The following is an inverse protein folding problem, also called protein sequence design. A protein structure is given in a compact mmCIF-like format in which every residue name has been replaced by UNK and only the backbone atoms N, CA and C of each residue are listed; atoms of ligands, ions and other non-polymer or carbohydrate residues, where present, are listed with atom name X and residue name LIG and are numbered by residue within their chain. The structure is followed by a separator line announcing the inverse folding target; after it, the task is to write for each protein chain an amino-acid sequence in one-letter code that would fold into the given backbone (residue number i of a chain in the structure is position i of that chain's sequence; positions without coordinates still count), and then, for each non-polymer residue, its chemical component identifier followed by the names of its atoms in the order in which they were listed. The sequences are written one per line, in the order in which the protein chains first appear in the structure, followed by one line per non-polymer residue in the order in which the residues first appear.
data_IF_620018100989
#
_entry.id   IF_620018100989
#
_cell.length_a   1.000
_cell.length_b   1.000
_cell.length_c   1.000
_cell.angle_alpha   90.00
_cell.angle_beta   90.00
_cell.angle_gamma   90.00
#
_symmetry.space_group_name_H-M   'P 1'
#
loop_
_entity.id
_entity.type
_entity.pdbx_description
1 polymer ?
#
# COMPACT_ATOMS: atom_id res chain seq x y z
N UNK A 1 -10.43 7.05 -18.49
CA UNK A 1 -8.87 6.71 -18.18
C UNK A 1 -8.17 5.38 -19.07
N UNK A 2 -7.15 5.31 -18.38
CA UNK A 2 -6.42 3.99 -18.78
C UNK A 2 -5.98 3.40 -18.11
N UNK A 3 -6.24 1.83 -17.89
CA UNK A 3 -5.81 0.80 -16.61
C UNK A 3 -4.89 0.26 -17.63
N UNK A 4 -3.97 -0.03 -16.38
CA UNK A 4 -2.67 -1.70 -16.88
C UNK A 4 -2.83 -2.44 -15.68
N UNK A 5 -2.37 -3.47 -15.95
CA UNK A 5 -1.68 -4.57 -15.04
C UNK A 5 -0.60 -5.45 -15.78
N UNK A 6 0.59 -4.95 -14.68
CA UNK A 6 2.09 -6.06 -15.34
C UNK A 6 1.91 -6.72 -13.79
N UNK A 7 1.88 -7.86 -14.47
CA UNK A 7 2.31 -9.20 -14.52
C UNK A 7 3.97 -9.82 -14.45
N UNK A 8 4.67 -9.37 -13.83
CA UNK A 8 5.73 -9.03 -13.93
C UNK A 8 6.99 -10.32 -13.72
N UNK A 9 6.69 -11.22 -12.42
CA UNK A 9 7.29 -12.30 -12.19
C UNK A 9 6.52 -13.41 -11.53
N UNK A 10 6.27 -14.48 -11.57
CA UNK A 10 5.68 -15.22 -10.99
C UNK A 10 6.59 -16.63 -10.47
N UNK A 11 7.79 -16.65 -10.46
CA UNK A 11 9.06 -17.79 -10.66
C UNK A 11 8.92 -18.76 -9.24
N UNK A 12 8.29 -17.64 -7.40
CA UNK A 12 8.50 -17.57 -6.51
C UNK A 12 7.00 -18.36 -6.35
N UNK A 13 5.89 -17.75 -6.88
CA UNK A 13 4.46 -17.74 -6.28
C UNK A 13 3.18 -16.82 -7.59
N UNK A 14 2.28 -17.01 -6.93
CA UNK A 14 1.45 -15.67 -7.85
C UNK A 14 2.07 -14.32 -7.61
N UNK A 15 1.60 -13.30 -8.92
CA UNK A 15 1.71 -12.23 -8.95
C UNK A 15 1.29 -11.40 -7.59
N UNK A 16 2.39 -10.51 -7.24
CA UNK A 16 1.91 -9.50 -5.93
C UNK A 16 1.78 -8.02 -5.97
N UNK A 17 0.92 -7.10 -6.29
CA UNK A 17 1.62 -6.24 -6.06
C UNK A 17 -0.08 -5.32 -6.05
N UNK A 18 0.40 -3.62 -5.33
CA UNK A 18 -0.82 -2.91 -5.78
C UNK A 18 -1.25 -2.53 -6.91
N UNK A 19 -2.72 -2.02 -6.65
CA UNK A 19 -3.20 -0.87 -7.45
C UNK A 19 -3.15 0.64 -7.38
N UNK A 20 -2.63 1.47 -8.13
CA UNK A 20 -2.27 2.84 -8.02
C UNK A 20 -3.38 3.62 -8.96
N UNK A 21 -3.99 4.52 -8.35
CA UNK A 21 -4.91 5.57 -8.87
C UNK A 21 -4.25 7.07 -8.77
N UNK A 22 -3.72 7.83 -9.97
CA UNK A 22 -2.82 8.80 -9.98
C UNK A 22 -2.97 9.39 -11.47
N UNK A 23 -2.81 10.93 -11.63
CA UNK A 23 -2.96 11.11 -12.94
C UNK A 23 -1.77 10.38 -13.66
N UNK A 24 -0.66 10.59 -12.95
CA UNK A 24 0.73 10.60 -13.13
C UNK A 24 1.08 9.17 -14.14
N UNK A 25 0.18 7.78 -13.68
CA UNK A 25 0.33 6.58 -14.01
C UNK A 25 0.17 6.45 -15.36
N UNK A 26 1.28 6.17 -15.90
CA UNK A 26 1.40 5.27 -17.29
C UNK A 26 1.72 3.81 -17.75
N UNK A 27 2.32 3.43 -18.55
CA UNK A 27 2.90 1.66 -18.63
C UNK A 27 4.09 2.03 -17.68
N UNK A 28 5.19 2.68 -18.55
CA UNK A 28 6.77 2.89 -17.63
C UNK A 28 6.35 2.43 -15.72
N UNK A 29 6.07 3.95 -15.52
CA UNK A 29 5.64 4.00 -14.03
C UNK A 29 5.35 2.38 -13.63
N UNK A 30 4.13 2.30 -14.00
CA UNK A 30 3.53 0.64 -13.48
C UNK A 30 4.41 -0.90 -13.84
N UNK A 31 5.06 -0.96 -15.15
CA UNK A 31 6.88 -1.60 -15.28
C UNK A 31 7.63 -1.28 -14.01
N UNK A 32 7.79 -0.64 -13.84
CA UNK A 32 8.90 -0.16 -13.01
C UNK A 32 8.92 0.03 -11.80
N UNK A 33 7.51 -0.07 -10.85
CA UNK A 33 6.69 -0.18 -9.72
C UNK A 33 6.71 -1.93 -9.63
N UNK A 34 6.73 -2.60 -11.00
CA UNK A 34 6.04 -4.15 -11.03
C UNK A 34 7.99 -4.36 -10.60
N UNK A 35 8.73 -4.28 -11.17
CA UNK A 35 10.16 -4.55 -10.76
C UNK A 35 10.70 -4.08 -9.43
N UNK A 36 10.35 -3.31 -9.29
CA UNK A 36 10.40 -3.17 -7.49
C UNK A 36 9.77 -4.08 -6.73
N UNK A 37 8.68 -4.17 -7.17
CA UNK A 37 8.12 -5.21 -6.29
C UNK A 37 8.38 -6.25 -6.53
N UNK A 38 9.00 -6.98 -7.06
CA UNK A 38 9.95 -8.44 -7.01
C UNK A 38 11.10 -8.49 -5.92
N UNK A 39 11.77 -7.49 -5.79
CA UNK A 39 12.73 -7.14 -4.73
C UNK A 39 11.95 -6.97 -3.20
N UNK A 40 11.04 -6.29 -3.17
CA UNK A 40 10.15 -6.29 -2.00
C UNK A 40 9.51 -7.51 -1.13
N UNK A 41 8.88 -8.71 -2.67
CA UNK A 41 8.08 -9.69 -2.38
C UNK A 41 8.77 -10.89 -1.93
N UNK A 42 10.28 -11.19 -2.56
CA UNK A 42 11.39 -11.89 -2.37
C UNK A 42 11.58 -11.51 -0.66
N UNK A 43 12.36 -10.46 -0.49
CA UNK A 43 12.98 -10.35 0.88
C UNK A 43 11.91 -10.83 1.71
N UNK A 44 11.03 -11.14 2.04
CA UNK A 44 9.72 -11.54 2.91
C UNK A 44 9.60 -13.04 3.39
N UNK A 45 10.33 -13.49 2.18
CA UNK A 45 10.38 -15.70 2.38
C UNK A 45 8.77 -15.62 2.13
N UNK A 46 8.31 -15.08 1.65
CA UNK A 46 7.03 -15.84 1.08
C UNK A 46 7.03 -16.09 -0.52
N UNK A 47 5.76 -17.18 -0.48
CA UNK A 47 5.91 -18.00 -1.64
C UNK A 47 4.90 -16.64 -2.90
N UNK A 48 5.51 -15.46 -3.37
CA UNK A 48 4.58 -14.29 -3.61
C UNK A 48 5.48 -13.98 -4.53
N UNK A 49 5.11 -13.93 -5.95
CA UNK A 49 5.83 -12.93 -6.99
C UNK A 49 5.75 -11.77 -6.89
N UNK A 50 5.83 -11.02 -8.16
CA UNK A 50 5.93 -9.58 -8.05
C UNK A 50 5.07 -9.17 -9.16
N UNK A 51 3.90 -8.82 -9.14
CA UNK A 51 3.04 -7.43 -10.09
C UNK A 51 2.83 -6.18 -9.62
N UNK A 52 2.49 -5.23 -10.51
CA UNK A 52 1.57 -3.89 -10.29
C UNK A 52 0.82 -3.62 -11.05
N UNK A 53 -0.19 -2.80 -10.49
CA UNK A 53 -1.37 -2.06 -11.47
C UNK A 53 -1.67 -0.96 -11.37
N UNK A 54 -3.21 -0.55 -12.01
CA UNK A 54 -3.42 1.24 -11.63
C UNK A 54 -3.83 1.92 -12.64
N UNK A 55 -4.18 3.20 -12.89
CA UNK A 55 -4.79 3.90 -13.88
C UNK A 55 -4.51 5.11 -13.77
N UNK A 56 -4.78 6.18 -14.61
CA UNK A 56 -4.31 7.32 -14.29
C UNK A 56 -5.50 7.87 -14.07
N UNK A 57 -6.71 7.60 -13.36
CA UNK A 57 -7.63 7.98 -12.76
C UNK A 57 -7.02 8.77 -11.85
N UNK A 58 -8.10 10.14 -11.38
CA UNK A 58 -7.61 10.78 -10.08
C UNK A 58 -8.81 10.83 -9.32
N UNK A 59 -8.73 10.20 -8.20
CA UNK A 59 -9.83 10.46 -7.09
C UNK A 59 -9.67 11.09 -6.25
N UNK A 60 -8.51 12.21 -6.39
CA UNK A 60 -9.56 13.47 -5.46
C UNK A 60 -10.34 14.33 -6.39
N UNK A 61 -11.09 15.17 -5.24
CA UNK A 61 -12.21 15.80 -5.70
C UNK A 61 -13.17 14.89 -6.82
N UNK A 62 -13.47 13.52 -6.98
CA UNK A 62 -14.13 12.97 -6.98
C UNK A 62 -15.66 12.50 -5.91
N UNK A 63 -16.87 12.43 -6.18
CA UNK A 63 -17.44 11.74 -5.37
C UNK A 63 -17.43 10.40 -5.08
N UNK A 64 -17.90 9.65 -3.78
CA UNK A 64 -18.13 8.28 -3.33
C UNK A 64 -18.68 7.57 -5.06
N UNK A 65 -19.48 7.67 -5.31
CA UNK A 65 -20.04 7.29 -6.36
C UNK A 65 -19.52 6.96 -7.84
N UNK A 66 -18.84 7.85 -8.16
CA UNK A 66 -17.77 8.53 -9.41
C UNK A 66 -16.47 7.13 -8.96
N UNK A 67 -16.01 7.19 -7.98
CA UNK A 67 -14.92 6.64 -7.47
C UNK A 67 -15.38 5.13 -7.29
N UNK A 68 -16.67 4.95 -6.87
CA UNK A 68 -17.10 3.11 -6.79
C UNK A 68 -17.47 2.79 -8.05
N UNK A 69 -18.18 3.97 -9.03
CA UNK A 69 -18.27 3.28 -10.56
C UNK A 69 -17.19 2.59 -11.34
N UNK A 70 -15.95 3.57 -10.93
CA UNK A 70 -14.60 3.52 -11.58
C UNK A 70 -14.01 2.45 -11.01
N UNK A 71 -14.40 2.00 -9.90
CA UNK A 71 -13.22 0.37 -9.34
C UNK A 71 -14.14 -0.38 -10.12
N UNK A 72 -15.39 -0.64 -9.98
CA UNK A 72 -16.55 -1.68 -10.56
C UNK A 72 -15.92 -2.16 -11.80
N UNK A 73 -15.83 -1.09 -12.57
CA UNK A 73 -15.67 -1.02 -14.35
C UNK A 73 -14.36 -1.18 -14.34
N UNK A 74 -12.82 -1.09 -13.62
CA UNK A 74 -11.89 -1.38 -13.42
C UNK A 74 -11.59 -2.93 -13.02
N UNK A 75 -12.33 -3.11 -12.28
CA UNK A 75 -12.43 -4.71 -11.39
C UNK A 75 -12.99 -5.35 -12.79
N UNK A 76 -14.40 -4.83 -13.21
CA UNK A 76 -15.24 -6.04 -15.01
C UNK A 76 -13.71 -5.97 -15.75
N UNK A 77 -13.20 -4.90 -16.35
CA UNK A 77 -11.74 -5.22 -17.56
C UNK A 77 -10.64 -6.12 -16.40
N UNK A 78 -10.30 -6.44 -15.23
CA UNK A 78 -9.54 -7.04 -14.98
C UNK A 78 -9.68 -8.20 -14.18
N UNK A 79 -11.12 -8.58 -13.36
CA UNK A 79 -11.26 -9.85 -13.50
C UNK A 79 -10.60 -11.25 -14.05
N UNK A 80 -10.93 -10.68 -15.47
CA UNK A 80 -10.29 -12.21 -15.96
C UNK A 80 -8.85 -12.97 -15.70
N UNK A 81 -7.81 -12.20 -15.09
CA UNK A 81 -6.19 -11.95 -15.35
C UNK A 81 -5.73 -12.26 -13.58
N UNK A 82 -6.90 -12.23 -12.46
CA UNK A 82 -6.57 -12.02 -11.39
C UNK A 82 -7.20 -12.87 -10.81
N UNK A 83 -6.43 -13.67 -9.40
CA UNK A 83 -7.41 -14.56 -8.65
C UNK A 83 -6.57 -14.73 -7.46
N UNK A 84 -6.29 -15.53 -6.73
CA UNK A 84 -6.24 -16.09 -5.43
C UNK A 84 -4.55 -16.87 -5.54
N UNK A 85 -4.73 -17.53 -6.58
CA UNK A 85 -3.39 -18.31 -7.25
C UNK A 85 -2.86 -18.22 -8.39
N UNK A 86 -3.22 -17.15 -9.00
CA UNK A 86 -2.63 -16.72 -9.71
C UNK A 86 -2.07 -15.12 -10.03
N UNK A 87 -2.49 -14.09 -9.21
CA UNK A 87 -2.44 -12.42 -9.04
C UNK A 87 -3.14 -11.86 -8.15
N UNK A 88 -2.54 -11.43 -7.11
CA UNK A 88 -3.47 -10.49 -6.01
C UNK A 88 -3.23 -9.27 -5.82
N UNK A 89 -3.97 -8.51 -6.57
CA UNK A 89 -4.14 -7.23 -6.17
C UNK A 89 -3.94 -6.58 -5.07
N UNK A 90 -3.62 -5.24 -4.68
CA UNK A 90 -3.44 -4.62 -3.33
C UNK A 90 -3.72 -3.13 -3.60
N UNK A 91 -3.95 -2.45 -2.36
CA UNK A 91 -3.83 -1.24 -2.35
C UNK A 91 -2.53 -0.52 -2.48
N UNK A 92 -2.74 0.61 -2.97
CA UNK A 92 -1.32 1.80 -3.32
C UNK A 92 -1.71 3.16 -3.29
N UNK A 93 -1.04 4.31 -4.01
CA UNK A 93 -1.19 5.30 -3.65
C UNK A 93 -2.86 5.81 -4.61
N UNK A 94 -3.68 6.31 -4.21
CA UNK A 94 -5.12 6.03 -4.35
C UNK A 94 -5.97 5.40 -4.50
N UNK A 95 -5.78 3.98 -3.60
CA UNK A 95 -6.21 2.98 -3.72
C UNK A 95 -5.82 2.30 -2.55
N UNK A 96 -7.04 3.11 -1.38
CA UNK A 96 -7.59 2.11 0.18
C UNK A 96 -8.20 1.69 0.42
N UNK A 97 -8.80 0.95 1.56
CA UNK A 97 -9.07 0.12 2.32
C UNK A 97 -11.10 0.16 1.35
N UNK A 98 -11.16 1.52 1.20
CA UNK A 98 -13.05 1.52 0.58
C UNK A 98 -12.43 1.18 -1.02
N UNK A 99 -11.56 1.57 -1.72
CA UNK A 99 -11.88 1.27 -2.84
C UNK A 99 -11.26 -0.30 -3.34
N UNK A 100 -10.65 -0.72 -2.33
CA UNK A 100 -10.35 -2.38 -2.19
C UNK A 100 -11.85 -3.19 -2.41
N UNK A 101 -12.55 -2.68 -1.23
CA UNK A 101 -13.74 -3.02 -0.90
C UNK A 101 -14.82 -3.28 -2.32
N UNK A 102 -14.82 -1.56 -2.84
CA UNK A 102 -15.29 -1.80 -3.99
C UNK A 102 -15.31 -2.56 -5.29
N UNK A 103 -13.53 -2.80 -5.37
CA UNK A 103 -13.46 -3.55 -6.55
C UNK A 103 -14.04 -5.60 -5.90
N UNK A 104 -13.43 -5.62 -4.71
CA UNK A 104 -13.65 -7.19 -4.17
C UNK A 104 -15.51 -7.29 -4.02
N UNK A 105 -16.54 -6.27 -3.99
CA UNK A 105 -17.69 -6.34 -4.21
C UNK A 105 -18.13 -6.88 -5.53
N UNK A 106 -17.38 -5.99 -6.71
CA UNK A 106 -17.53 -6.22 -7.77
C UNK A 106 -17.06 -7.65 -8.40
N UNK A 107 -15.52 -8.26 -7.85
CA UNK A 107 -15.58 -9.11 -8.30
C UNK A 107 -16.21 -10.71 -7.55
N UNK A 108 -16.59 -10.35 -6.53
CA UNK A 108 -17.86 -11.10 -6.46
C UNK A 108 -18.77 -11.41 -6.82
N UNK A 109 -19.03 -10.23 -7.32
CA UNK A 109 -20.46 -9.83 -8.28
C UNK A 109 -20.38 -10.93 -9.74
N UNK A 110 -19.20 -10.33 -9.85
CA UNK A 110 -19.31 -10.91 -11.60
C UNK A 110 -18.51 -12.72 -11.72
N UNK A 111 -18.02 -13.20 -10.71
CA UNK A 111 -17.43 -14.44 -10.43
C UNK A 111 -18.67 -15.56 -9.55
N UNK A 112 -19.38 -14.97 -8.32
CA UNK A 112 -19.98 -15.51 -7.71
C UNK A 112 -19.19 -16.31 -6.55
N UNK A 113 -17.91 -15.86 -6.39
CA UNK A 113 -16.84 -16.28 -5.06
C UNK A 113 -16.59 -15.51 -4.51
N UNK A 114 -16.16 -15.86 -3.50
CA UNK A 114 -15.80 -15.47 -2.09
C UNK A 114 -14.18 -15.84 -1.58
N UNK A 115 -13.34 -15.30 -2.55
CA UNK A 115 -12.06 -15.89 -2.13
C UNK A 115 -10.70 -14.94 -1.84
N UNK A 116 -9.74 -15.49 -1.72
CA UNK A 116 -8.63 -14.40 -1.13
C UNK A 116 -7.68 -13.57 -2.69
N UNK A 117 -8.93 -12.82 -3.40
CA UNK A 117 -8.08 -11.95 -4.27
C UNK A 117 -7.46 -10.82 -4.32
N UNK A 118 -7.75 -10.08 -3.51
CA UNK A 118 -7.15 -8.35 -3.03
C UNK A 118 -6.61 -9.10 -1.32
N UNK A 119 -6.01 -8.09 -1.48
CA UNK A 119 -5.39 -7.66 0.02
C UNK A 119 -5.52 -6.54 0.16
N UNK A 120 -5.96 -6.06 1.62
CA UNK A 120 -5.86 -4.44 2.58
C UNK A 120 -7.99 -4.38 2.73
N UNK A 121 -8.40 -5.70 2.88
CA UNK A 121 -10.19 -5.62 2.75
C UNK A 121 -10.52 -5.16 3.82
N UNK A 122 -11.04 -4.83 4.37
CA UNK A 122 -12.13 -4.69 5.59
C UNK A 122 -11.92 -5.96 6.66
N UNK A 123 -12.32 -6.04 7.96
CA UNK A 123 -11.93 -7.44 8.59
C UNK A 123 -13.62 -8.29 8.17
N UNK A 124 -14.61 -7.02 8.42
CA UNK A 124 -16.13 -8.05 8.03
C UNK A 124 -16.13 -8.29 6.94
N UNK A 125 -14.73 -8.44 5.75
CA UNK A 125 -14.96 -9.41 4.48
C UNK A 125 -14.01 -9.97 4.07
N UNK A 126 -12.98 -10.34 4.93
CA UNK A 126 -11.87 -11.20 4.97
C UNK A 126 -10.61 -10.59 4.63
N UNK A 127 -10.47 -9.58 5.40
CA UNK A 127 -9.09 -8.90 5.61
C UNK A 127 -8.58 -9.18 6.79
N UNK A 128 -7.16 -8.98 6.99
CA UNK A 128 -6.61 -9.62 8.25
C UNK A 128 -5.90 -8.53 8.99
N UNK A 129 -6.03 -8.51 10.48
CA UNK A 129 -5.49 -7.69 11.39
C UNK A 129 -4.22 -7.41 11.09
N UNK A 130 -3.97 -5.95 11.56
CA UNK A 130 -2.59 -5.05 11.96
C UNK A 130 -1.93 -4.98 10.43
N UNK A 131 -2.96 -4.58 9.91
CA UNK A 131 -2.43 -4.15 8.14
C UNK A 131 -2.09 -2.79 8.03
N UNK A 132 -3.16 -2.25 8.85
CA UNK A 132 -3.12 -0.87 8.67
C UNK A 132 -1.62 -0.06 8.86
N UNK A 133 -1.03 -0.55 10.45
CA UNK A 133 0.24 0.30 10.75
C UNK A 133 1.49 -0.94 10.36
N UNK A 134 1.07 -1.59 9.46
CA UNK A 134 2.51 -2.57 9.19
C UNK A 134 3.67 -2.08 8.66
N UNK A 135 3.46 -1.03 7.68
CA UNK A 135 3.79 -0.67 6.74
C UNK A 135 5.13 0.37 7.40
N UNK A 136 4.27 1.58 8.34
CA UNK A 136 5.38 2.35 9.58
C UNK A 136 5.54 2.08 10.62
N UNK A 137 4.93 0.78 11.06
CA UNK A 137 5.83 -0.16 11.98
C UNK A 137 6.91 -0.50 11.46
N UNK A 138 6.93 -1.61 10.15
CA UNK A 138 8.21 -2.17 9.67
C UNK A 138 9.24 -1.44 9.15
N UNK A 139 8.61 -0.40 8.77
CA UNK A 139 10.06 1.09 8.60
C UNK A 139 11.05 1.31 10.08
N UNK A 140 10.15 1.58 11.37
CA UNK A 140 11.05 1.92 11.70
C UNK A 140 11.61 0.96 12.90
N UNK A 141 11.03 -0.73 12.81
CA UNK A 141 11.93 -1.64 13.05
C UNK A 141 12.73 -2.12 12.42
N UNK A 142 13.06 -1.80 10.73
CA UNK A 142 13.99 -1.86 10.25
C UNK A 142 15.24 -1.00 10.45
N UNK A 143 14.61 0.44 10.62
CA UNK A 143 15.45 1.74 11.54
C UNK A 143 16.28 1.02 12.87
N UNK A 144 15.46 0.31 13.80
CA UNK A 144 16.17 0.00 15.11
C UNK A 144 17.01 -0.72 14.96
N UNK A 145 16.88 -2.05 13.92
CA UNK A 145 18.06 -3.08 13.84
C UNK A 145 18.83 -2.51 12.84
N UNK A 146 19.13 -1.63 12.27
CA UNK A 146 20.16 -0.61 11.59
C UNK A 146 20.88 -0.25 12.36
N UNK A 147 20.05 0.34 13.53
CA UNK A 147 21.05 1.20 14.73
C UNK A 147 21.85 0.10 15.54
N UNK A 148 20.97 -0.61 15.88
CA UNK A 148 21.78 -2.32 16.79
C UNK A 148 22.93 -2.57 16.23
N UNK A 149 23.01 -2.40 14.75
CA UNK A 149 24.63 -2.21 14.13
C UNK A 149 25.64 -1.94 14.41
N UNK A 150 25.20 -0.52 14.64
CA UNK A 150 25.88 0.20 15.04
C UNK A 150 25.86 0.65 16.25
N UNK A 151 25.92 -0.16 17.47
CA UNK A 151 26.09 -0.51 18.75
C UNK A 151 24.83 1.32 19.54
N UNK A 152 23.40 1.32 18.64
CA UNK A 152 22.98 2.46 19.00
C UNK A 152 21.25 2.20 18.95
N UNK A 153 20.78 2.97 19.53
CA UNK A 153 19.11 3.03 19.45
C UNK A 153 18.09 3.82 19.16
N UNK A 154 17.22 3.88 19.16
CA UNK A 154 16.03 5.20 18.70
C UNK A 154 16.02 5.95 19.78
N UNK A 155 16.45 5.45 21.48
CA UNK A 155 15.75 6.08 22.72
C UNK A 155 16.40 7.56 22.38
N UNK A 156 15.95 8.47 22.70
CA UNK A 156 16.54 9.86 22.27
C UNK A 156 17.08 10.34 21.43
N UNK A 157 16.74 9.88 20.24
CA UNK A 157 17.27 10.47 19.04
C UNK A 157 16.25 11.57 18.32
N UNK A 158 16.45 12.87 17.78
CA UNK A 158 15.47 13.48 17.12
C UNK A 158 15.30 12.93 15.64
N UNK A 159 14.12 12.61 15.50
CA UNK A 159 13.36 11.83 14.47
C UNK A 159 12.72 12.79 13.35
N UNK A 160 13.05 13.11 11.86
CA UNK A 160 12.22 13.81 11.03
C UNK A 160 11.71 13.30 10.60
N UNK A 161 10.33 13.53 10.11
CA UNK A 161 9.25 12.36 9.14
C UNK A 161 8.80 13.46 8.40
N UNK A 162 8.62 13.22 7.08
CA UNK A 162 8.23 13.81 5.88
C UNK A 162 6.93 13.31 5.01
N UNK A 163 6.01 13.64 5.58
CA UNK A 163 4.29 12.79 4.90
C UNK A 163 3.60 12.95 6.62
N UNK A 164 2.21 12.58 6.24
CA UNK A 164 1.10 12.75 7.23
C UNK A 164 0.44 11.99 6.85
N UNK A 165 0.37 10.76 6.19
CA UNK A 165 -0.35 9.84 5.68
C UNK A 165 -0.45 8.18 6.14
N UNK A 166 -1.11 7.49 5.98
CA UNK A 166 -0.84 6.12 6.68
C UNK A 166 0.73 5.73 7.35
N UNK A 167 1.36 5.86 6.34
CA UNK A 167 2.88 5.12 6.82
C UNK A 167 3.53 6.02 7.81
N UNK A 168 3.70 7.43 7.63
CA UNK A 168 4.01 8.55 8.40
C UNK A 168 3.77 8.39 9.83
N UNK A 169 2.01 8.69 10.26
CA UNK A 169 1.57 8.33 11.25
C UNK A 169 1.85 7.25 11.76
N UNK A 170 2.15 6.21 11.92
CA UNK A 170 2.16 4.74 12.32
C UNK A 170 3.87 4.42 12.38
N UNK A 171 4.33 5.17 11.33
CA UNK A 171 6.22 5.41 11.45
C UNK A 171 6.55 6.42 12.86
N UNK A 172 5.59 7.56 13.22
CA UNK A 172 5.73 8.50 14.33
C UNK A 172 5.19 7.69 15.52
N UNK A 173 3.89 6.99 15.22
CA UNK A 173 4.01 6.14 16.49
C UNK A 173 4.78 5.72 17.28
N UNK A 174 5.05 4.62 16.04
CA UNK A 174 5.96 3.70 16.47
C UNK A 174 7.23 4.12 16.99
N UNK A 175 7.83 5.43 16.31
CA UNK A 175 9.12 5.67 17.20
C UNK A 175 8.63 6.34 18.27
N UNK A 176 7.88 7.09 18.24
CA UNK A 176 7.71 7.26 19.87
C UNK A 176 7.56 6.68 20.99
N UNK A 177 6.87 5.27 20.07
CA UNK A 177 6.65 4.41 21.32
C UNK A 177 8.25 3.33 21.81
N UNK A 178 9.46 3.87 20.61
CA UNK A 178 10.66 3.37 21.32
C UNK A 178 11.50 4.04 21.88
N UNK A 179 10.75 5.34 22.19
CA UNK A 179 11.63 6.72 22.78
C UNK A 179 12.12 7.73 22.05
N UNK A 180 11.91 7.53 20.49
CA UNK A 180 12.57 8.44 19.66
C UNK A 180 11.58 9.81 20.08
N UNK A 181 12.17 11.31 20.08
CA UNK A 181 11.56 12.10 19.19
C UNK A 181 11.00 12.67 18.12
N UNK A 182 10.24 12.70 17.44
CA UNK A 182 9.48 13.22 16.38
C UNK A 182 9.25 14.33 16.55
N UNK A 183 9.99 15.46 15.18
CA UNK A 183 10.15 16.69 15.68
C UNK A 183 9.28 17.43 14.53
N UNK A 184 8.79 16.44 13.23
CA UNK A 184 7.79 16.84 12.09
C UNK A 184 7.13 15.97 11.66
N UNK A 185 5.92 16.35 11.14
CA UNK A 185 5.34 15.84 9.89
C UNK A 185 4.85 16.50 9.14
N UNK A 186 4.48 16.22 7.76
CA UNK A 186 3.96 17.21 6.63
C UNK A 186 2.95 16.62 5.53
N UNK A 187 2.84 17.37 4.65
CA UNK A 187 2.06 16.78 3.63
C UNK A 187 2.15 18.28 2.53
N UNK A 188 1.43 17.97 1.31
CA UNK A 188 1.56 18.84 0.30
C UNK A 188 0.59 20.21 0.43
N UNK A 189 0.39 20.11 1.67
CA UNK A 189 -0.01 22.23 1.98
C UNK A 189 0.52 22.47 2.64
N UNK A 190 1.75 22.10 3.79
CA UNK A 190 2.48 22.37 4.88
C UNK A 190 3.17 21.55 5.64
N UNK A 191 3.73 21.93 7.22
CA UNK A 191 4.50 21.28 7.86
C UNK A 191 4.23 21.74 9.19
N UNK A 192 4.17 20.66 10.16
CA UNK A 192 4.50 20.96 11.76
C UNK A 192 5.37 20.88 12.16
N UNK A 193 6.18 21.34 12.78
CA UNK A 193 7.67 21.68 13.28
C UNK A 193 7.45 21.98 14.89
N UNK A 194 7.19 20.84 16.09
CA UNK A 194 7.66 20.98 17.44
C UNK A 194 9.11 20.35 17.58
N UNK A 195 9.89 21.56 18.48
CA UNK A 195 11.24 21.25 18.10
C UNK A 195 11.34 20.19 20.14
N UNK A 196 10.34 20.18 20.97
CA UNK A 196 9.93 19.96 22.10
C UNK A 196 9.53 18.19 21.69
N UNK A 197 8.93 18.15 20.63
CA UNK A 197 8.68 16.75 20.05
C UNK A 197 6.99 16.50 20.16
N UNK A 198 6.67 16.24 19.07
CA UNK A 198 4.97 15.96 18.34
C UNK A 198 5.00 14.72 19.24
N UNK A 199 2.91 15.09 20.26
CA UNK A 199 2.41 13.87 20.61
C UNK A 199 1.30 13.54 19.85
#
# INVERSE_FOLDING_TARGET
NRGYRVQFNSAIGPYKGGLRFHPSVNMSIIKFLGFEQIFKNSLTGLPIGGGKGGSDFDPKGKSEMEIMRFCQSFMTALYRVIGPNTDVPAGDIGVGGREIGYMFGQYKRITGQYEGVLTGKGLSFGGSLARTEATGYGLVYLVEEMLKNHANSIEGKTIVVSGSGNVATYAIEKALSLGGKVVTASDSSGFVYDPDGID
#
